data_IF_182968568436
#
_entry.id   IF_182968568436
#
_cell.length_a   1.000
_cell.length_b   1.000
_cell.length_c   1.000
_cell.angle_alpha   90.00
_cell.angle_beta   90.00
_cell.angle_gamma   90.00
#
_symmetry.space_group_name_H-M   'P 1'
#
loop_
_entity.id
_entity.type
_entity.pdbx_description
1 polymer ?
#
# COMPACT_ATOMS: atom_id res chain seq x y z
N UNK A 1 19.69 7.75 18.93
CA UNK A 1 19.85 6.50 17.96
C UNK A 1 19.02 5.10 18.50
N UNK A 2 17.90 5.30 18.53
CA UNK A 2 16.98 3.80 18.59
C UNK A 2 17.47 2.85 17.23
N UNK A 3 17.67 1.64 18.34
CA UNK A 3 17.79 0.62 17.55
C UNK A 3 16.77 0.10 17.16
N UNK A 4 16.57 -0.71 15.60
CA UNK A 4 14.93 -0.88 15.17
C UNK A 4 15.39 -2.23 15.86
N UNK A 5 14.28 -2.82 16.63
CA UNK A 5 14.32 -3.96 17.04
C UNK A 5 14.05 -4.57 16.15
N UNK A 6 14.81 -6.20 16.43
CA UNK A 6 14.43 -7.59 16.05
C UNK A 6 13.33 -7.89 15.71
N UNK A 7 12.42 -8.03 14.90
CA UNK A 7 11.67 -8.65 14.46
C UNK A 7 12.63 -10.26 14.42
N UNK A 8 12.35 -11.12 15.59
CA UNK A 8 12.75 -12.03 16.13
C UNK A 8 11.62 -13.45 14.70
N UNK A 9 12.34 -14.27 14.15
CA UNK A 9 11.75 -15.13 13.19
C UNK A 9 11.33 -15.73 14.56
N UNK A 10 9.82 -15.58 14.66
CA UNK A 10 9.20 -16.59 15.29
C UNK A 10 8.06 -17.62 14.56
N UNK A 11 9.04 -18.82 15.44
CA UNK A 11 8.68 -20.47 15.12
C UNK A 11 7.38 -20.32 14.64
N UNK A 12 6.74 -21.35 13.92
CA UNK A 12 6.10 -21.47 12.65
C UNK A 12 4.37 -21.84 13.60
N UNK A 13 4.83 -22.11 14.66
CA UNK A 13 3.42 -22.76 15.36
C UNK A 13 3.05 -22.39 16.80
N UNK A 14 3.32 -21.29 17.02
CA UNK A 14 3.37 -21.03 18.35
C UNK A 14 2.45 -19.72 19.12
N UNK A 15 1.89 -18.60 18.03
CA UNK A 15 1.77 -17.19 17.78
C UNK A 15 0.21 -17.43 17.01
N UNK A 16 -0.30 -18.09 17.00
CA UNK A 16 -1.53 -18.14 16.54
C UNK A 16 -2.64 -17.52 17.41
N UNK A 17 -2.26 -17.37 19.04
CA UNK A 17 -3.44 -16.50 19.82
C UNK A 17 -2.37 -15.61 20.60
N UNK A 18 -2.73 -14.43 20.42
CA UNK A 18 -2.31 -13.70 21.47
C UNK A 18 -3.94 -12.66 22.17
N UNK A 19 -3.53 -13.13 23.35
CA UNK A 19 -4.98 -12.55 24.54
C UNK A 19 -5.95 -12.79 23.99
N UNK A 20 -6.66 -13.86 23.39
CA UNK A 20 -7.05 -13.97 22.77
C UNK A 20 -7.89 -14.18 21.14
N UNK A 21 -6.98 -13.34 21.18
CA UNK A 21 -7.08 -12.88 19.53
C UNK A 21 -6.18 -13.96 18.49
N UNK A 22 -7.11 -14.80 17.68
CA UNK A 22 -6.84 -16.08 17.04
C UNK A 22 -6.46 -15.09 15.33
N UNK A 23 -5.32 -15.11 14.39
CA UNK A 23 -5.35 -14.77 13.12
C UNK A 23 -5.99 -15.53 12.31
N UNK A 24 -6.48 -14.16 11.88
CA UNK A 24 -7.31 -14.24 10.71
C UNK A 24 -7.35 -15.24 9.41
N UNK A 25 -7.86 -15.29 8.66
CA UNK A 25 -7.72 -15.95 7.02
C UNK A 25 -7.06 -17.30 6.59
N UNK A 26 -6.93 -17.43 5.65
CA UNK A 26 -6.56 -18.85 5.02
C UNK A 26 -4.77 -18.94 4.93
N UNK A 27 -4.43 -20.64 6.05
CA UNK A 27 -3.22 -20.78 5.92
C UNK A 27 -2.58 -20.66 4.61
N UNK A 28 -1.53 -20.18 4.12
CA UNK A 28 -0.95 -20.29 3.00
C UNK A 28 -0.38 -21.46 2.59
N UNK A 29 -0.21 -22.09 1.34
CA UNK A 29 -0.05 -23.50 0.85
C UNK A 29 1.91 -23.59 1.28
N UNK A 30 2.80 -22.56 1.47
CA UNK A 30 3.93 -22.69 1.47
C UNK A 30 4.69 -23.07 0.72
N UNK A 31 5.94 -23.34 1.36
CA UNK A 31 6.70 -24.32 0.12
C UNK A 31 7.31 -23.30 -1.15
N UNK A 32 7.81 -22.33 -0.50
CA UNK A 32 8.88 -21.10 -1.15
C UNK A 32 9.87 -21.10 -0.45
N UNK A 33 10.91 -20.95 -0.70
CA UNK A 33 12.17 -20.87 -0.18
C UNK A 33 12.34 -19.66 0.42
N UNK A 34 13.21 -19.19 1.41
CA UNK A 34 13.72 -17.79 1.25
C UNK A 34 15.40 -18.21 0.99
N UNK A 35 15.67 -17.19 -0.04
CA UNK A 35 17.08 -17.23 -0.38
C UNK A 35 18.14 -16.27 0.53
N UNK A 36 18.94 -16.63 0.18
CA UNK A 36 20.16 -15.61 1.10
C UNK A 36 19.81 -14.23 1.08
N UNK A 37 20.00 -13.52 2.17
CA UNK A 37 19.82 -12.44 1.78
C UNK A 37 17.80 -11.74 2.07
N UNK A 38 17.15 -12.25 1.95
CA UNK A 38 16.05 -12.29 2.16
C UNK A 38 15.11 -12.80 3.80
N UNK A 39 13.99 -11.88 3.45
CA UNK A 39 13.20 -12.65 4.71
C UNK A 39 12.13 -12.69 4.51
N UNK A 40 10.80 -13.83 5.04
CA UNK A 40 9.89 -14.14 4.87
C UNK A 40 8.87 -13.40 6.15
N UNK A 41 7.93 -12.16 5.84
CA UNK A 41 7.24 -11.12 7.14
C UNK A 41 6.18 -11.53 7.17
N UNK A 42 5.52 -11.72 8.05
CA UNK A 42 3.78 -11.20 8.02
C UNK A 42 3.87 -10.27 7.75
N UNK A 43 2.61 -9.99 6.35
CA UNK A 43 2.06 -8.80 5.98
C UNK A 43 0.12 -8.66 6.93
N UNK A 44 -0.67 -9.07 6.27
CA UNK A 44 -1.38 -8.80 6.98
C UNK A 44 -2.54 -10.82 7.11
N UNK A 45 -2.98 -10.92 8.26
CA UNK A 45 -4.00 -12.35 8.71
C UNK A 45 -2.73 -13.28 8.28
N UNK A 46 -2.69 -14.34 7.70
CA UNK A 46 -1.89 -14.96 7.59
C UNK A 46 -0.58 -14.77 6.16
N UNK A 47 -0.88 -14.48 5.73
CA UNK A 47 -0.42 -13.75 4.52
C UNK A 47 1.09 -13.30 5.08
N UNK A 48 2.05 -13.66 4.05
CA UNK A 48 2.97 -13.48 4.10
C UNK A 48 4.20 -12.51 2.90
N UNK A 49 5.14 -12.00 2.92
CA UNK A 49 5.77 -11.46 2.20
C UNK A 49 7.56 -11.69 1.80
N UNK A 50 7.48 -11.97 1.32
CA UNK A 50 9.20 -11.77 0.49
C UNK A 50 10.13 -10.62 0.59
N UNK A 51 10.90 -10.04 1.39
CA UNK A 51 11.75 -8.85 1.22
C UNK A 51 13.25 -9.31 1.46
N UNK A 52 14.04 -8.20 0.79
CA UNK A 52 15.10 -8.17 1.08
C UNK A 52 15.69 -7.71 2.65
N UNK A 53 16.73 -7.92 3.16
CA UNK A 53 16.95 -7.69 4.33
C UNK A 53 17.23 -6.40 5.04
N UNK A 54 17.90 -6.07 3.65
CA UNK A 54 18.55 -4.24 3.38
C UNK A 54 17.84 -3.76 2.66
N UNK A 55 16.69 -4.26 2.05
CA UNK A 55 16.35 -3.40 0.79
C UNK A 55 15.02 -2.97 1.04
N UNK A 56 14.25 -2.46 -0.04
CA UNK A 56 13.16 -1.14 0.28
C UNK A 56 12.34 -2.58 0.85
N UNK A 57 11.54 -2.09 1.89
CA UNK A 57 10.71 -2.96 3.14
C UNK A 57 9.36 -2.43 2.63
N UNK A 58 8.34 -3.27 3.06
CA UNK A 58 6.55 -2.56 3.48
C UNK A 58 7.02 -1.64 4.74
N UNK A 59 5.94 -0.87 4.54
CA UNK A 59 5.73 -0.06 6.00
C UNK A 59 3.89 0.41 6.40
N UNK A 60 4.36 1.40 7.46
CA UNK A 60 3.22 1.96 7.49
C UNK A 60 2.12 2.60 6.40
N UNK A 61 2.64 2.98 5.43
CA UNK A 61 2.37 3.66 3.94
C UNK A 61 1.34 2.50 3.38
N UNK A 62 2.11 1.67 3.28
CA UNK A 62 1.29 0.83 2.61
C UNK A 62 -0.11 0.06 3.18
N UNK A 63 0.08 -0.39 4.80
CA UNK A 63 -0.77 -0.53 4.99
C UNK A 63 -2.42 0.17 4.80
N UNK A 64 -1.67 1.88 5.03
CA UNK A 64 -2.78 2.95 5.17
C UNK A 64 -3.23 2.76 3.72
N UNK A 65 -2.37 2.62 2.83
CA UNK A 65 -3.06 2.52 1.33
C UNK A 65 -3.93 1.80 1.22
N UNK A 66 -3.61 0.60 1.55
CA UNK A 66 -4.50 -0.52 1.30
C UNK A 66 -5.66 -0.38 1.92
N UNK A 67 -5.95 -0.12 3.06
CA UNK A 67 -7.06 0.72 3.76
C UNK A 67 -7.72 1.29 3.41
N UNK A 68 -7.48 2.49 2.94
CA UNK A 68 -8.03 3.59 2.26
C UNK A 68 -8.81 3.19 1.24
N UNK A 69 -7.83 2.41 0.22
CA UNK A 69 -8.45 1.79 -1.00
C UNK A 69 -9.67 1.16 -0.92
N UNK A 70 -9.52 -0.09 0.51
CA UNK A 70 -10.23 -0.90 0.35
C UNK A 70 -11.96 -0.39 1.18
N UNK A 71 -11.94 0.86 2.39
CA UNK A 71 -12.74 1.20 2.98
C UNK A 71 -14.11 1.93 1.34
N UNK A 72 -13.49 2.40 1.01
CA UNK A 72 -15.12 2.77 0.27
C UNK A 72 -15.43 2.10 -1.31
N UNK A 73 -14.66 0.89 -1.39
CA UNK A 73 -14.92 0.49 -2.53
C UNK A 73 -15.48 -1.27 -2.21
N UNK A 74 -16.70 -0.97 -1.89
CA UNK A 74 -17.41 -2.34 -1.93
C UNK A 74 -17.28 -3.28 -3.20
N UNK A 75 -17.16 -3.25 -4.28
CA UNK A 75 -17.41 -4.03 -5.58
C UNK A 75 -16.57 -3.93 -6.74
N UNK A 76 -15.31 -4.19 -5.65
CA UNK A 76 -13.81 -4.64 -6.55
C UNK A 76 -14.16 -5.62 -7.22
N UNK A 77 -14.18 -5.72 -8.48
CA UNK A 77 -13.73 -7.50 -9.07
C UNK A 77 -12.08 -7.14 -9.67
N UNK A 78 -11.83 -5.95 -10.14
CA UNK A 78 -10.41 -6.03 -10.63
C UNK A 78 -9.72 -4.94 -10.14
N UNK A 79 -8.65 -5.28 -9.59
CA UNK A 79 -7.31 -3.74 -9.24
C UNK A 79 -6.77 -3.74 -9.61
N UNK A 80 -5.57 -2.86 -9.84
CA UNK A 80 -4.54 -2.66 -10.49
C UNK A 80 -3.99 -2.05 -9.43
N UNK A 81 -2.53 -1.97 -9.02
CA UNK A 81 -1.34 -1.36 -8.44
C UNK A 81 0.00 -1.49 -9.18
N UNK A 82 0.30 0.24 -9.39
CA UNK A 82 1.01 1.15 -9.92
C UNK A 82 2.14 1.16 -9.30
N UNK A 83 3.60 0.69 -9.57
CA UNK A 83 5.11 0.78 -8.92
C UNK A 83 4.70 -0.25 -8.48
N UNK A 84 4.52 -1.29 -8.04
CA UNK A 84 3.84 -2.18 -7.13
C UNK A 84 4.97 -2.63 -6.16
N UNK A 85 6.28 -2.27 -5.95
CA UNK A 85 7.16 -2.91 -5.63
C UNK A 85 7.18 -4.25 -5.24
N UNK A 86 7.07 -4.66 -4.61
CA UNK A 86 7.29 -6.35 -3.65
C UNK A 86 6.24 -6.67 -3.47
N UNK A 87 5.22 -5.89 -4.25
CA UNK A 87 3.52 -5.91 -4.06
C UNK A 87 2.72 -5.82 -2.55
N UNK A 88 3.40 -5.26 -1.63
CA UNK A 88 2.71 -4.98 -0.65
C UNK A 88 1.21 -4.28 -0.57
N UNK A 89 1.06 -3.58 -1.22
CA UNK A 89 -0.10 -2.71 -1.25
C UNK A 89 -1.42 -3.95 -1.93
N UNK A 90 -0.86 -4.24 -3.15
CA UNK A 90 -1.84 -5.64 -3.80
C UNK A 90 -2.10 -6.50 -2.90
N UNK A 91 -1.01 -6.90 -2.18
CA UNK A 91 -1.31 -8.13 -1.92
C UNK A 91 -2.31 -7.99 0.00
N UNK A 92 -2.33 -6.85 0.23
CA UNK A 92 -2.88 -6.71 1.57
C UNK A 92 -4.78 -6.17 1.00
N UNK A 93 -4.58 -5.70 -0.10
CA UNK A 93 -5.88 -5.41 -0.59
C UNK A 93 -6.33 -6.63 -1.40
N UNK A 94 -5.92 -7.71 -2.12
CA UNK A 94 -6.02 -9.24 -1.75
C UNK A 94 -6.55 -9.85 -1.35
N UNK A 95 -6.17 -9.49 -0.03
CA UNK A 95 -6.49 -10.43 1.65
C UNK A 95 -8.29 -9.67 1.98
N UNK A 96 -8.13 -8.55 1.82
CA UNK A 96 -9.16 -7.80 2.04
C UNK A 96 -10.31 -8.00 1.11
N UNK A 97 -10.20 -8.34 -0.03
CA UNK A 97 -11.20 -8.14 -1.69
C UNK A 97 -10.56 -10.03 -2.05
N UNK A 98 -10.92 -10.67 -1.21
CA UNK A 98 -10.72 -12.42 -1.95
C UNK A 98 -11.60 -12.77 -3.21
N UNK A 99 -12.35 -12.13 -3.66
CA UNK A 99 -13.12 -11.98 -4.80
C UNK A 99 -12.50 -11.46 -6.21
N UNK A 100 -11.59 -10.48 -5.89
CA UNK A 100 -10.85 -9.34 -6.81
C UNK A 100 -9.79 -9.71 -7.73
N UNK A 101 -9.40 -10.11 -8.94
CA UNK A 101 -8.33 -10.05 -9.69
C UNK A 101 -7.72 -8.80 -9.37
N UNK A 102 -6.14 -8.93 -9.32
CA UNK A 102 -4.97 -7.90 -9.55
C UNK A 102 -3.90 -8.01 -10.71
N UNK A 103 -3.59 -6.95 -11.45
CA UNK A 103 -2.41 -6.97 -12.43
C UNK A 103 -1.91 -5.92 -11.28
N UNK A 104 -0.42 -6.63 -11.45
CA UNK A 104 0.68 -4.80 -10.95
C UNK A 104 1.92 -5.09 -11.82
N UNK A 105 2.21 -3.51 -11.97
CA UNK A 105 3.29 -3.26 -12.48
C UNK A 105 4.43 -2.74 -12.01
N UNK A 106 5.85 -3.39 -12.36
CA UNK A 106 6.83 -2.77 -11.51
C UNK A 106 7.94 -3.07 -12.35
N UNK A 107 8.57 -2.31 -12.62
CA UNK A 107 10.09 -1.96 -13.38
C UNK A 107 11.27 -2.50 -12.73
N UNK A 108 11.41 -2.47 -11.11
CA UNK A 108 12.41 -3.59 -11.03
C UNK A 108 12.36 -4.95 -10.69
N UNK A 109 13.07 -5.33 -12.02
CA UNK A 109 12.77 -6.77 -11.63
C UNK A 109 12.74 -7.91 -10.27
N UNK A 110 14.22 -7.44 -9.36
CA UNK A 110 14.39 -7.92 -8.51
C UNK A 110 13.11 -7.41 -7.40
N UNK A 111 12.34 -6.36 -7.33
CA UNK A 111 10.79 -6.61 -6.74
C UNK A 111 9.63 -7.21 -7.36
N UNK A 112 9.66 -7.16 -8.52
CA UNK A 112 8.34 -8.16 -9.32
C UNK A 112 8.91 -9.34 -8.91
N UNK A 113 10.39 -9.89 -8.86
CA UNK A 113 10.38 -11.29 -8.60
C UNK A 113 9.94 -11.58 -6.84
N UNK A 114 10.10 -10.71 -6.08
CA UNK A 114 9.48 -10.94 -4.95
C UNK A 114 8.30 -10.86 -4.35
N UNK A 115 7.44 -10.10 -5.07
CA UNK A 115 6.36 -9.99 -5.27
C UNK A 115 5.49 -11.48 -6.05
N UNK A 116 6.17 -11.85 -6.93
CA UNK A 116 5.87 -13.51 -7.46
C UNK A 116 5.63 -14.53 -6.14
N UNK A 117 7.24 -14.39 -5.47
CA UNK A 117 7.42 -15.34 -4.75
C UNK A 117 6.42 -14.93 -3.40
N UNK A 118 6.07 -13.68 -3.08
CA UNK A 118 5.17 -13.73 -2.13
C UNK A 118 3.46 -14.19 -2.63
N UNK A 119 3.36 -14.16 -3.72
CA UNK A 119 1.70 -15.09 -4.57
C UNK A 119 1.88 -16.23 -4.67
N UNK A 120 3.03 -16.65 -5.04
CA UNK A 120 3.32 -18.41 -4.85
C UNK A 120 3.10 -18.86 -2.73
N UNK A 121 3.54 -18.39 -2.88
CA UNK A 121 3.86 -18.64 -0.92
C UNK A 121 2.52 -18.69 -0.02
N UNK A 122 1.32 -17.48 -0.78
CA UNK A 122 0.13 -17.33 -0.40
C UNK A 122 -1.02 -18.09 -1.12
N UNK A 123 -0.74 -18.57 -2.13
CA UNK A 123 -1.48 -19.57 -3.07
C UNK A 123 -2.45 -19.01 -3.64
N UNK A 124 -2.53 -18.11 -4.14
CA UNK A 124 -3.49 -16.57 -4.53
C UNK A 124 -2.76 -16.38 -6.28
N UNK A 125 -1.66 -17.00 -6.97
CA UNK A 125 -1.72 -16.85 -8.34
C UNK A 125 -2.68 -16.50 -9.55
N UNK A 126 -3.73 -17.86 -9.02
CA UNK A 126 -4.58 -17.60 -10.36
C UNK A 126 -5.67 -15.74 -10.22
N UNK A 127 -5.01 -15.39 -9.09
CA UNK A 127 -5.75 -14.10 -8.70
C UNK A 127 -4.69 -12.81 -9.73
N UNK A 128 -3.64 -13.20 -9.46
CA UNK A 128 -2.52 -12.17 -9.72
C UNK A 128 -2.24 -12.40 -11.65
N UNK A 129 -1.53 -10.99 -12.03
CA UNK A 129 -1.12 -11.29 -13.24
C UNK A 129 -0.09 -9.78 -12.80
N UNK A 130 1.37 -10.31 -12.88
CA UNK A 130 2.46 -9.03 -12.85
C UNK A 130 2.98 -9.13 -13.53
N UNK A 131 3.09 -7.75 -14.20
CA UNK A 131 3.96 -7.20 -15.32
C UNK A 131 4.84 -6.93 -14.75
N UNK A 132 6.60 -6.58 -15.49
CA UNK A 132 7.82 -6.43 -15.35
C UNK A 132 7.74 -5.24 -16.48
N UNK A 133 8.05 -3.79 -15.91
CA UNK A 133 7.88 -2.73 -16.92
C UNK A 133 7.63 -1.71 -16.47
N UNK A 134 7.52 -0.76 -17.05
CA UNK A 134 7.20 1.09 -17.12
C UNK A 134 5.99 1.13 -17.09
N UNK A 135 5.22 1.89 -15.75
CA UNK A 135 3.58 1.96 -16.06
C UNK A 135 3.24 2.89 -16.54
N UNK A 136 4.12 4.08 -17.56
CA UNK A 136 3.90 4.30 -18.56
C UNK A 136 3.80 4.13 -19.75
N UNK A 137 4.15 2.71 -19.84
CA UNK A 137 3.93 1.78 -21.37
C UNK A 137 2.25 2.02 -21.40
N UNK A 138 1.84 1.26 -22.04
CA UNK A 138 0.30 1.13 -22.37
C UNK A 138 0.09 -0.61 -22.17
N UNK A 139 0.94 -1.38 -21.29
CA UNK A 139 0.85 -2.58 -21.08
C UNK A 139 -0.89 -2.77 -20.51
N UNK A 140 -0.55 -2.67 -19.44
CA UNK A 140 -2.27 -2.11 -18.94
C UNK A 140 -3.44 -1.30 -19.41
N UNK A 141 -3.19 -0.40 -19.82
CA UNK A 141 -4.22 -0.21 -21.04
C UNK A 141 -4.93 -0.91 -22.05
N UNK A 142 -4.11 -2.40 -22.57
CA UNK A 142 -4.20 -3.41 -23.30
C UNK A 142 -5.58 -4.28 -22.40
N UNK A 143 -5.50 -4.20 -20.48
CA UNK A 143 -6.55 -4.68 -20.09
C UNK A 143 -8.02 -4.40 -19.59
N UNK A 144 -8.83 -5.26 -19.56
CA UNK A 144 -9.77 -4.56 -19.11
C UNK A 144 -10.00 -3.29 -17.75
N UNK A 145 -11.07 -2.12 -17.74
CA UNK A 145 -11.05 -1.16 -17.18
C UNK A 145 -10.96 -1.75 -15.62
N UNK A 146 -10.22 -1.44 -14.65
CA UNK A 146 -10.00 -1.41 -13.30
C UNK A 146 -10.90 -0.84 -12.39
N UNK A 147 -11.71 -1.70 -11.16
CA UNK A 147 -12.83 -0.69 -10.68
C UNK A 147 -11.50 0.17 -9.29
N UNK A 148 -10.51 -0.25 -9.27
CA UNK A 148 -9.47 0.30 -8.37
C UNK A 148 -8.26 0.01 -8.76
N UNK A 149 -7.97 1.16 -8.50
CA UNK A 149 -6.09 1.43 -9.26
C UNK A 149 -5.57 2.07 -7.56
N UNK A 150 -4.76 1.60 -7.24
CA UNK A 150 -3.31 1.87 -6.09
C UNK A 150 -2.23 2.19 -6.74
N UNK A 151 -1.40 3.12 -5.71
CA UNK A 151 0.07 3.43 -6.17
C UNK A 151 1.05 4.16 -4.64
N UNK A 152 1.97 3.80 -4.74
CA UNK A 152 2.72 4.26 -3.97
C UNK A 152 3.68 5.49 -4.37
N UNK A 153 3.36 6.29 -5.30
CA UNK A 153 4.56 6.88 -6.02
C UNK A 153 5.87 7.09 -5.33
N UNK A 154 6.90 7.41 -5.80
CA UNK A 154 8.12 7.98 -5.38
C UNK A 154 8.06 9.82 -4.67
N UNK A 155 8.52 9.98 -3.47
CA UNK A 155 8.33 11.03 -2.46
C UNK A 155 9.27 12.10 -3.19
N UNK A 156 10.44 11.81 -3.53
CA UNK A 156 11.41 13.11 -3.46
C UNK A 156 11.85 12.74 -5.58
N UNK A 157 12.07 14.10 -5.49
CA UNK A 157 12.79 14.30 -6.87
C UNK A 157 14.02 14.12 -7.04
N UNK A 158 14.51 13.09 -8.34
CA UNK A 158 16.03 12.75 -8.90
C UNK A 158 16.86 13.47 -8.11
N UNK A 159 17.04 14.87 -7.76
CA UNK A 159 17.92 15.88 -7.24
C UNK A 159 18.27 15.53 -5.50
N UNK A 160 17.54 14.59 -5.29
CA UNK A 160 17.60 14.71 -3.93
C UNK A 160 18.16 13.23 -3.33
N UNK A 161 18.64 12.86 -4.72
CA UNK A 161 19.19 11.52 -4.53
C UNK A 161 20.25 11.36 -3.39
N UNK A 162 20.74 11.41 -2.04
CA UNK A 162 22.18 10.86 -1.71
C UNK A 162 22.47 9.68 -1.26
N UNK A 163 23.72 9.19 -1.42
CA UNK A 163 24.14 8.43 -0.71
C UNK A 163 23.90 6.80 -0.56
N UNK A 164 24.72 6.13 -0.87
CA UNK A 164 24.27 4.29 -0.92
C UNK A 164 23.47 3.41 -0.82
N UNK A 165 22.11 3.67 -0.61
CA UNK A 165 21.29 3.09 -0.42
C UNK A 165 21.12 1.78 -1.47
N UNK A 166 20.52 0.63 -0.51
CA UNK A 166 20.31 -0.88 -1.42
C UNK A 166 19.80 -0.21 -2.97
N UNK A 167 20.34 -1.10 -3.52
CA UNK A 167 19.95 -0.72 -5.01
C UNK A 167 18.36 -0.85 -5.41
N UNK A 168 17.32 -1.37 -4.60
CA UNK A 168 16.61 -1.56 -4.67
C UNK A 168 15.26 -0.41 -4.17
N UNK A 169 16.12 0.50 -3.15
CA UNK A 169 15.61 1.56 -2.57
C UNK A 169 15.41 2.90 -3.01
N UNK A 170 16.81 2.99 -4.12
CA UNK A 170 16.78 4.34 -4.74
C UNK A 170 15.39 4.35 -5.41
N UNK A 171 15.01 3.81 -6.24
CA UNK A 171 13.79 4.11 -7.49
C UNK A 171 13.01 3.62 -6.32
N UNK A 172 13.08 3.15 -5.47
CA UNK A 172 11.65 3.24 -4.44
C UNK A 172 10.96 4.79 -4.07
N UNK A 173 12.18 5.44 -3.98
CA UNK A 173 12.06 6.76 -2.87
C UNK A 173 12.20 7.76 -4.02
N UNK A 174 13.07 7.45 -4.70
CA UNK A 174 13.22 8.93 -5.50
C UNK A 174 12.65 8.80 -7.12
N UNK A 175 12.17 9.77 -7.67
CA UNK A 175 11.40 9.76 -8.88
C UNK A 175 12.40 10.05 -10.30
N UNK A 176 13.29 8.43 -10.36
CA UNK A 176 14.17 8.31 -11.39
C UNK A 176 13.10 7.74 -12.70
N UNK A 177 11.98 6.78 -12.11
CA UNK A 177 11.37 5.87 -12.97
C UNK A 177 9.82 6.59 -13.49
N UNK A 178 9.81 7.35 -12.72
CA UNK A 178 8.02 8.47 -12.89
C UNK A 178 7.77 8.85 -11.43
N UNK A 179 6.98 10.06 -11.19
CA UNK A 179 6.47 10.61 -10.56
C UNK A 179 5.22 10.99 -10.28
N UNK A 180 4.69 11.38 -9.22
CA UNK A 180 2.68 11.08 -8.90
C UNK A 180 2.21 11.35 -10.25
N UNK A 181 2.96 12.53 -11.04
CA UNK A 181 2.17 12.89 -12.34
C UNK A 181 1.89 11.71 -13.54
N UNK A 182 3.34 10.79 -13.59
CA UNK A 182 3.10 9.51 -14.48
C UNK A 182 2.06 8.64 -13.69
N UNK A 183 1.68 8.39 -12.13
CA UNK A 183 0.83 7.43 -11.37
C UNK A 183 -0.60 7.77 -11.68
N UNK A 184 -0.88 9.40 -11.96
CA UNK A 184 -1.91 9.53 -12.03
C UNK A 184 -2.37 9.69 -13.43
N UNK A 185 -1.66 9.91 -14.37
CA UNK A 185 -1.92 9.67 -16.35
C UNK A 185 -1.86 8.28 -16.42
N UNK A 186 -1.63 7.50 -15.78
CA UNK A 186 -1.37 5.78 -16.22
C UNK A 186 -2.63 5.53 -15.16
N UNK A 187 -3.33 5.71 -14.22
CA UNK A 187 -4.27 5.73 -13.77
C UNK A 187 -5.40 5.71 -14.29
N UNK A 188 -5.36 7.22 -14.49
CA UNK A 188 -7.03 7.95 -15.22
C UNK A 188 -7.02 6.79 -16.81
N UNK A 189 -6.30 6.38 -17.20
CA UNK A 189 -5.94 5.81 -19.06
C UNK A 189 -6.60 4.30 -18.11
N UNK A 190 -6.69 3.80 -16.99
CA UNK A 190 -6.95 1.94 -16.86
C UNK A 190 -8.24 2.40 -16.21
N UNK A 191 -8.38 3.34 -15.87
CA UNK A 191 -9.74 3.19 -14.40
C UNK A 191 -11.17 3.01 -15.13
N UNK A 192 -12.06 2.06 -14.56
CA UNK A 192 -13.11 1.48 -14.95
C UNK A 192 -14.17 3.18 -14.67
N UNK A 193 -15.19 3.10 -15.41
CA UNK A 193 -16.55 4.07 -14.65
C UNK A 193 -16.81 3.63 -13.61
N UNK A 194 -16.50 4.95 -12.88
CA UNK A 194 -16.99 4.84 -11.47
C UNK A 194 -15.45 4.03 -10.77
N UNK A 195 -14.75 3.60 -11.09
CA UNK A 195 -13.86 3.36 -10.75
C UNK A 195 -12.81 4.22 -9.85
N UNK A 196 -11.72 3.84 -8.64
CA UNK A 196 -11.28 4.82 -8.16
C UNK A 196 -9.89 4.41 -8.01
N UNK A 197 -8.97 5.67 -8.01
CA UNK A 197 -7.18 5.97 -7.74
C UNK A 197 -7.52 6.34 -6.34
N UNK A 198 -6.39 5.58 -5.47
CA UNK A 198 -5.45 5.65 -4.09
C UNK A 198 -4.47 5.82 -4.09
N UNK A 199 -3.91 6.74 -3.77
CA UNK A 199 -2.50 6.64 -3.41
C UNK A 199 -2.26 7.31 -2.26
N UNK A 200 -0.65 7.53 -1.53
CA UNK A 200 -0.54 8.08 -0.78
C UNK A 200 0.96 8.67 -1.26
N UNK A 201 0.63 10.19 -0.53
CA UNK A 201 1.94 10.96 -1.03
C UNK A 201 2.25 11.72 0.38
N UNK A 202 3.67 12.39 0.51
CA UNK A 202 4.18 13.00 1.43
C UNK A 202 3.19 14.84 1.11
N UNK A 203 3.02 14.73 3.13
CA UNK A 203 2.18 15.87 3.28
C UNK A 203 2.47 17.15 2.85
N UNK A 204 3.67 17.49 3.28
CA UNK A 204 4.23 18.76 2.78
C UNK A 204 4.42 18.64 1.08
N UNK A 205 3.40 17.84 0.30
CA UNK A 205 3.82 18.36 -0.98
C UNK A 205 2.38 17.48 -1.70
N UNK A 206 1.21 17.68 -0.91
CA UNK A 206 0.07 17.55 -1.45
C UNK A 206 -0.96 18.08 -2.32
N UNK A 207 -0.39 19.81 -2.57
CA UNK A 207 -0.61 20.50 -3.69
C UNK A 207 -0.22 19.98 -4.79
N UNK A 208 1.07 19.40 -5.05
CA UNK A 208 1.51 18.41 -6.01
C UNK A 208 0.65 17.48 -6.38
N UNK A 209 0.60 16.58 -5.29
CA UNK A 209 -0.14 15.38 -5.36
C UNK A 209 -1.54 16.15 -6.51
N UNK A 210 -2.45 16.85 -5.79
CA UNK A 210 -3.47 17.45 -6.05
C UNK A 210 -3.69 17.88 -7.54
N UNK A 211 -2.74 18.42 -8.06
CA UNK A 211 -1.79 18.93 -9.08
C UNK A 211 -1.87 17.98 -10.36
N UNK A 212 -1.15 16.83 -9.97
CA UNK A 212 -1.43 15.86 -10.49
C UNK A 212 -2.41 14.78 -11.20
N UNK A 213 -3.27 14.91 -10.00
CA UNK A 213 -4.84 14.45 -9.94
C UNK A 213 -5.64 15.45 -11.21
N UNK A 214 -5.91 16.54 -11.28
CA UNK A 214 -6.49 17.68 -12.04
C UNK A 214 -5.62 17.54 -13.62
N UNK A 215 -4.51 17.13 -13.56
CA UNK A 215 -3.41 17.24 -14.89
C UNK A 215 -3.86 16.40 -15.60
N UNK A 216 -4.77 14.87 -15.21
CA UNK A 216 -4.74 13.27 -15.75
C UNK A 216 -6.42 13.41 -16.01
N UNK A 217 -7.10 14.64 -16.17
CA UNK A 217 -8.76 14.46 -15.66
C UNK A 217 -9.12 13.58 -14.71
N UNK A 218 -8.80 13.65 -13.82
CA UNK A 218 -9.04 13.21 -12.71
C UNK A 218 -9.71 14.49 -11.87
N UNK A 219 -10.45 13.86 -10.53
CA UNK A 219 -10.62 14.99 -9.54
C UNK A 219 -10.64 14.22 -8.11
N UNK A 220 -10.19 14.74 -7.61
CA UNK A 220 -9.81 14.62 -5.81
C UNK A 220 -11.36 14.59 -4.99
N UNK A 221 -11.72 12.97 -4.81
CA UNK A 221 -12.81 12.61 -4.03
C UNK A 221 -12.72 12.40 -2.10
N UNK A 222 -11.51 12.23 -1.98
CA UNK A 222 -11.38 12.65 -0.86
C UNK A 222 -10.00 12.27 -0.20
N UNK A 223 -9.77 13.10 1.06
CA UNK A 223 -8.34 13.19 1.26
C UNK A 223 -8.18 12.80 2.58
N UNK A 224 -6.90 12.39 3.27
CA UNK A 224 -6.76 12.07 4.74
C UNK A 224 -5.34 12.18 5.39
N UNK A 225 -4.86 13.22 6.27
CA UNK A 225 -3.93 13.46 6.38
C UNK A 225 -3.53 12.56 7.62
N UNK A 226 -2.21 12.36 7.86
CA UNK A 226 -2.14 11.20 8.67
C UNK A 226 -0.82 11.50 9.32
N UNK A 227 -0.75 11.69 11.07
CA UNK A 227 0.23 12.06 12.08
C UNK A 227 0.56 11.16 12.59
N UNK A 228 1.85 11.25 12.34
CA UNK A 228 2.33 9.84 13.50
C UNK A 228 2.31 10.20 14.70
N UNK A 229 2.70 10.94 15.12
CA UNK A 229 2.39 10.99 16.76
C UNK A 229 1.79 12.34 17.04
N UNK A 230 0.73 11.58 17.66
CA UNK A 230 -0.13 13.19 18.15
C UNK A 230 0.27 14.67 18.86
N UNK A 231 0.19 15.70 18.02
CA UNK A 231 0.95 16.64 18.39
C UNK A 231 1.65 17.13 17.71
N UNK A 232 2.73 16.40 16.56
CA UNK A 232 3.12 16.16 15.54
C UNK A 232 2.34 17.06 14.18
N UNK A 233 3.26 17.45 12.90
CA UNK A 233 2.54 17.91 12.16
C UNK A 233 1.94 16.76 11.24
N UNK A 234 1.21 16.64 10.16
CA UNK A 234 1.21 15.53 9.42
C UNK A 234 2.36 15.49 8.54
N UNK A 235 2.72 13.86 8.32
CA UNK A 235 3.79 13.59 7.77
C UNK A 235 3.16 13.03 5.90
N UNK A 236 2.41 12.56 5.63
CA UNK A 236 1.92 11.67 4.50
C UNK A 236 0.49 12.50 4.58
N UNK A 237 -0.09 11.95 3.20
CA UNK A 237 -2.09 12.03 2.90
C UNK A 237 -2.25 11.53 1.65
N UNK A 238 -3.28 10.65 2.40
CA UNK A 238 -4.22 9.61 1.81
C UNK A 238 -4.80 10.06 0.31
N UNK A 239 -4.56 9.65 -0.61
CA UNK A 239 -5.67 10.76 -1.65
C UNK A 239 -6.59 9.31 -2.35
N UNK A 240 -8.07 9.50 -2.38
CA UNK A 240 -8.29 8.81 -3.22
C UNK A 240 -9.52 9.82 -4.40
N UNK A 241 -9.04 9.63 -5.83
CA UNK A 241 -9.70 10.27 -6.78
C UNK A 241 -10.28 9.37 -7.77
N UNK A 242 -11.17 10.20 -8.56
CA UNK A 242 -12.13 9.17 -9.70
C UNK A 242 -12.14 10.29 -10.58
N UNK A 243 -12.26 9.61 -12.39
CA UNK A 243 -12.37 10.84 -13.14
C UNK A 243 -13.51 11.68 -13.06
N UNK A 244 -13.09 13.17 -13.61
CA UNK A 244 -13.77 13.92 -13.52
C UNK A 244 -15.53 13.88 -14.03
N UNK A 245 -15.56 12.96 -15.01
CA UNK A 245 -16.74 12.60 -15.92
C UNK A 245 -17.74 11.70 -14.64
N UNK A 246 -17.17 11.34 -14.09
CA UNK A 246 -17.70 10.22 -12.90
C UNK A 246 -18.53 10.78 -11.53
N UNK A 247 -17.74 12.37 -11.33
CA UNK A 247 -18.05 12.97 -10.07
C UNK A 247 -19.70 13.79 -9.66
N UNK A 248 -20.46 13.16 -9.21
CA UNK A 248 -21.79 13.92 -9.23
C UNK A 248 -22.18 15.17 -9.34
N UNK A 249 -22.53 15.93 -9.27
CA UNK A 249 -23.03 17.00 -9.75
C UNK A 249 -23.18 17.55 -8.52
N UNK A 250 -22.31 18.71 -8.04
CA UNK A 250 -22.40 19.38 -6.70
C UNK A 250 -21.41 18.81 -5.75
N UNK A 251 -21.03 17.42 -5.77
CA UNK A 251 -19.79 16.71 -4.98
C UNK A 251 -18.99 17.62 -4.66
N UNK A 252 -18.78 18.03 -3.71
CA UNK A 252 -17.29 18.51 -2.83
C UNK A 252 -16.11 17.81 -2.78
N UNK A 253 -14.80 17.48 -2.57
CA UNK A 253 -14.15 16.76 -2.03
C UNK A 253 -13.94 16.63 -0.77
N UNK A 254 -13.84 15.49 0.01
CA UNK A 254 -13.84 15.74 1.47
C UNK A 254 -12.78 15.09 2.23
N UNK A 255 -12.33 16.27 2.58
CA UNK A 255 -11.24 16.44 3.39
C UNK A 255 -11.31 15.84 5.43
N UNK A 256 -11.05 14.60 5.00
CA UNK A 256 -11.25 13.87 6.43
C UNK A 256 -10.38 14.56 7.59
N UNK A 257 -11.20 14.18 8.71
CA UNK A 257 -10.07 14.26 10.09
C UNK A 257 -8.91 13.42 10.08
N UNK A 258 -8.01 13.95 10.64
CA UNK A 258 -6.37 13.75 10.57
C UNK A 258 -6.42 12.13 11.59
N UNK A 259 -5.88 11.33 10.76
CA UNK A 259 -5.37 9.96 11.09
C UNK A 259 -4.33 10.13 11.99
N UNK A 260 -4.42 10.03 13.20
CA UNK A 260 -3.30 9.71 14.47
C UNK A 260 -2.93 8.01 14.46
N UNK A 261 -1.38 7.64 14.34
CA UNK A 261 -0.76 6.70 14.50
C UNK A 261 -0.25 5.98 16.36
N UNK A 262 -0.16 7.13 16.58
CA UNK A 262 0.13 7.07 18.06
C UNK A 262 -0.18 8.20 18.80
N UNK A 263 -0.18 8.09 20.09
CA UNK A 263 -0.83 9.28 20.62
C UNK A 263 0.41 9.77 21.42
N UNK A 264 0.32 10.55 22.08
CA UNK A 264 1.07 11.66 22.53
C UNK A 264 2.51 10.49 24.00
N UNK A 265 1.68 9.75 24.66
CA UNK A 265 2.91 8.45 24.93
C UNK A 265 3.13 7.86 24.76
N UNK A 266 3.28 7.84 22.73
CA UNK A 266 3.89 6.87 22.12
C UNK A 266 3.16 5.51 21.21
N UNK A 267 1.76 5.24 22.67
CA UNK A 267 1.02 4.29 22.63
C UNK A 267 0.15 4.08 21.14
N UNK A 268 0.29 2.56 20.39
CA UNK A 268 -0.58 2.95 19.00
C UNK A 268 -2.14 3.53 19.42
N UNK A 269 -2.41 4.74 18.58
CA UNK A 269 -3.94 5.17 18.59
C UNK A 269 -5.15 4.08 18.68
N UNK A 270 -6.46 4.56 18.80
CA UNK A 270 -7.31 3.22 18.77
C UNK A 270 -8.09 2.83 17.58
N UNK A 271 -7.69 4.41 16.67
CA UNK A 271 -8.19 4.24 15.35
C UNK A 271 -7.74 3.38 14.70
N UNK A 272 -6.15 3.98 14.61
CA UNK A 272 -5.56 3.15 14.16
C UNK A 272 -4.80 1.46 14.24
N UNK A 273 -5.42 1.11 16.05
CA UNK A 273 -5.60 0.10 16.35
C UNK A 273 -6.19 -1.04 15.86
N UNK A 274 -7.68 -0.09 15.62
CA UNK A 274 -9.33 -0.72 14.69
C UNK A 274 -8.61 -1.02 13.42
N UNK A 275 -8.22 -0.32 12.56
CA UNK A 275 -7.41 -0.72 11.59
C UNK A 275 -6.45 -1.65 11.28
N UNK A 276 -5.28 -1.80 12.17
CA UNK A 276 -4.53 -2.93 11.87
C UNK A 276 -5.11 -4.36 12.41
N UNK A 277 -6.29 -4.32 13.02
CA UNK A 277 -6.76 -5.52 13.55
C UNK A 277 -7.89 -5.95 12.23
N UNK A 278 -8.71 -4.81 11.54
CA UNK A 278 -9.20 -4.93 9.90
C UNK A 278 -8.79 -6.00 9.31
N UNK A 279 -7.02 -5.39 9.32
CA UNK A 279 -6.07 -6.31 8.58
C UNK A 279 -5.45 -7.97 8.79
N UNK A 280 -6.05 -8.03 9.78
CA UNK A 280 -5.54 -9.47 10.90
C UNK A 280 -3.94 -8.71 11.44
N UNK A 281 -3.60 -8.26 12.18
CA UNK A 281 -2.76 -7.80 12.48
C UNK A 281 -3.15 -7.91 14.26
N UNK A 282 -2.08 -8.21 15.09
CA UNK A 282 -2.45 -8.50 16.52
C UNK A 282 -2.82 -7.52 17.13
N UNK A 283 -3.82 -7.15 18.10
CA UNK A 283 -4.24 -5.94 18.62
C UNK A 283 -2.95 -4.79 18.88
N UNK A 284 -2.18 -5.68 19.68
CA UNK A 284 -0.56 -4.62 20.27
C UNK A 284 -0.87 -4.48 21.58
N UNK A 285 -0.21 -3.47 22.18
CA UNK A 285 -0.41 -2.80 23.72
C UNK A 285 -1.30 -1.70 23.39
N UNK A 286 -2.68 -1.91 23.09
CA UNK A 286 -3.73 -0.81 23.03
C UNK A 286 -3.83 -0.43 24.73
N UNK A 287 -3.68 0.81 24.92
CA UNK A 287 -4.47 1.12 26.28
C UNK A 287 -5.82 0.68 26.54
N UNK A 288 -5.82 0.84 27.47
CA UNK A 288 -7.42 -0.09 28.09
C UNK A 288 -8.03 1.77 27.16
N UNK A 289 -9.22 1.22 26.92
CA UNK A 289 -10.55 2.76 27.15
C UNK A 289 -10.70 3.14 28.44
N UNK A 290 -10.31 4.59 28.68
CA UNK A 290 -10.92 5.13 30.22
C UNK A 290 -12.61 4.59 30.16
N UNK A 291 -12.79 4.23 31.55
CA UNK A 291 -13.93 3.58 31.58
C UNK A 291 -14.83 4.91 31.76
#
# INVERSE_FOLDING_TARGET
>A
MLTPGAFRLLHDDEDDEYRGWKRPGPLPPRGVEVEEGESLDYLCGWFRIFQYERGHRYSTDDVLTAWYATQWAPRVSRAADLGSGIGSVALICAWRLPGATFCTIEAQAMSARLARKSILYNGIEARFTVYEGDLRSSVLAEEQPFDLVTGSPPYWPASAATGAAHPQAVPARIEIRGSVFDYAAAASRILATGGMFVFVFPFIQRERAEEAVRASGLVLLRRRDVIFKEGEPPMISLFAAIRAADLPPGRQPWIEPPLIIRTKSGAVHPEYAAIRISFGFPPGDIPAAPL
#
